data_IF_599468332186
#
_entry.id   IF_599468332186
#
_cell.length_a   1.000
_cell.length_b   1.000
_cell.length_c   1.000
_cell.angle_alpha   90.00
_cell.angle_beta   90.00
_cell.angle_gamma   90.00
#
_symmetry.space_group_name_H-M   'P 1'
#
loop_
_entity.id
_entity.type
_entity.pdbx_description
1 polymer ?
#
# COMPACT_ATOMS: atom_id res chain seq x y z
N UNK A 1 38.37 -7.51 15.05
CA UNK A 1 37.41 -8.67 13.66
C UNK A 1 35.90 -7.64 13.55
N UNK A 2 35.92 -7.04 13.02
CA UNK A 2 35.05 -6.42 12.77
C UNK A 2 34.29 -6.57 11.72
N UNK A 3 32.88 -6.78 11.28
CA UNK A 3 32.67 -7.39 10.10
C UNK A 3 30.81 -7.65 9.91
N UNK A 4 30.50 -7.33 10.28
CA UNK A 4 28.70 -7.67 10.51
C UNK A 4 28.47 -6.45 9.19
N UNK A 5 28.58 -7.57 8.24
CA UNK A 5 27.92 -6.91 7.13
C UNK A 5 26.78 -7.53 7.52
N UNK A 6 26.08 -6.53 8.42
CA UNK A 6 24.40 -6.57 8.03
C UNK A 6 24.09 -6.14 6.74
N UNK A 7 23.83 -7.02 5.57
CA UNK A 7 23.83 -6.75 3.98
C UNK A 7 21.67 -7.04 3.96
N UNK A 8 20.96 -5.95 4.81
CA UNK A 8 19.85 -5.84 4.40
C UNK A 8 19.80 -5.01 3.19
N UNK A 9 19.73 -6.16 2.55
CA UNK A 9 19.13 -5.62 0.78
C UNK A 9 18.09 -5.44 0.34
N UNK A 10 17.13 -4.37 0.70
CA UNK A 10 16.17 -4.30 -0.06
C UNK A 10 15.01 -5.36 0.06
N UNK A 11 13.98 -5.28 1.07
CA UNK A 11 12.59 -5.92 1.03
C UNK A 11 12.32 -5.23 -0.30
N UNK A 12 12.30 -5.39 -1.49
CA UNK A 12 11.18 -4.57 -2.74
C UNK A 12 9.52 -4.49 -2.09
N UNK A 13 9.26 -3.62 -1.57
CA UNK A 13 8.66 -3.22 -1.18
C UNK A 13 7.01 -3.98 -2.35
N UNK A 14 7.03 -5.54 -2.19
CA UNK A 14 6.05 -6.01 -3.05
C UNK A 14 4.49 -5.75 -2.96
N UNK A 15 4.28 -5.49 -1.84
CA UNK A 15 2.94 -5.72 -1.26
C UNK A 15 2.31 -4.47 -1.27
N UNK A 16 1.39 -3.98 -1.89
CA UNK A 16 0.41 -3.01 -2.05
C UNK A 16 0.42 -1.68 -0.39
N UNK A 17 0.43 -0.70 -0.61
CA UNK A 17 0.25 -0.09 0.70
C UNK A 17 -0.81 0.95 0.56
N UNK A 18 -1.96 0.79 1.81
CA UNK A 18 -3.20 1.01 1.95
C UNK A 18 -3.19 2.21 3.09
N UNK A 19 -3.63 3.20 2.73
CA UNK A 19 -4.03 4.34 4.00
C UNK A 19 -5.49 4.68 3.67
N UNK A 20 -5.93 5.12 4.88
CA UNK A 20 -7.33 5.52 4.79
C UNK A 20 -7.00 7.06 5.17
N UNK A 21 -7.81 7.72 4.95
CA UNK A 21 -8.25 9.26 4.92
C UNK A 21 -9.59 9.77 5.46
N UNK A 22 -9.69 10.60 5.69
CA UNK A 22 -10.54 11.47 6.14
C UNK A 22 -10.98 12.87 5.93
N UNK A 23 -11.92 13.64 5.29
CA UNK A 23 -12.48 14.94 5.67
C UNK A 23 -12.20 15.70 6.53
N UNK A 24 -12.85 16.80 6.50
CA UNK A 24 -13.19 17.38 7.82
C UNK A 24 -14.93 17.35 8.22
N UNK A 25 -15.87 16.68 6.61
CA UNK A 25 -17.00 16.78 6.87
C UNK A 25 -17.18 15.24 7.46
N UNK A 26 -16.40 14.80 7.70
CA UNK A 26 -16.56 12.96 8.18
C UNK A 26 -16.09 11.96 6.63
N UNK A 27 -15.80 12.29 4.92
CA UNK A 27 -15.81 11.61 4.19
C UNK A 27 -14.54 10.60 4.46
N UNK A 28 -14.99 9.25 4.33
CA UNK A 28 -13.71 8.49 4.56
C UNK A 28 -13.44 7.83 3.11
N UNK A 29 -12.50 7.66 2.70
CA UNK A 29 -11.77 7.15 1.74
C UNK A 29 -10.56 6.04 1.70
N UNK A 30 -10.44 5.51 0.87
CA UNK A 30 -8.97 4.38 1.08
C UNK A 30 -8.36 4.49 -0.13
N UNK A 31 -7.02 4.88 0.38
CA UNK A 31 -6.08 5.06 -1.16
C UNK A 31 -5.14 3.75 -1.21
N UNK A 32 -5.13 3.08 -2.37
CA UNK A 32 -4.12 1.65 -1.85
C UNK A 32 -3.28 1.95 -3.24
N UNK A 33 -1.85 2.19 -3.19
CA UNK A 33 -0.83 2.47 -4.13
C UNK A 33 0.01 1.88 -4.16
N UNK A 34 0.11 0.61 -5.51
CA UNK A 34 0.32 -0.03 -6.06
C UNK A 34 2.28 0.34 -6.71
N UNK A 35 2.82 -1.09 -5.82
CA UNK A 35 4.51 -0.59 -5.51
C UNK A 35 5.04 -0.75 -6.92
N UNK A 36 4.51 -1.46 -7.70
CA UNK A 36 5.09 -1.87 -9.25
C UNK A 36 5.28 -0.54 -10.01
N UNK A 37 3.91 -0.01 -10.43
CA UNK A 37 3.44 0.92 -10.93
C UNK A 37 3.59 2.50 -10.34
N UNK A 38 3.50 2.92 -9.14
CA UNK A 38 3.40 3.79 -8.21
C UNK A 38 1.89 4.05 -8.44
N UNK A 39 1.06 3.96 -9.18
CA UNK A 39 -0.89 4.31 -9.25
C UNK A 39 -1.02 3.85 -7.90
N UNK A 40 -1.83 5.05 -7.71
CA UNK A 40 -2.69 5.12 -6.57
C UNK A 40 -4.16 4.95 -7.05
N UNK A 41 -5.09 4.00 -6.45
CA UNK A 41 -6.37 4.07 -6.68
C UNK A 41 -7.33 4.62 -5.45
N UNK A 42 -8.05 4.97 -5.25
CA UNK A 42 -9.01 5.51 -3.99
C UNK A 42 -9.99 4.65 -4.27
N UNK A 43 -10.96 4.48 -3.21
CA UNK A 43 -12.25 4.08 -2.74
C UNK A 43 -12.38 4.02 -1.58
N UNK A 44 -14.11 3.88 -1.80
CA UNK A 44 -15.05 4.81 -0.40
C UNK A 44 -14.82 3.54 0.88
N UNK A 45 -14.79 2.27 0.79
CA UNK A 45 -14.81 1.23 1.68
C UNK A 45 -13.76 0.61 2.34
N UNK A 46 -13.13 0.12 2.89
CA UNK A 46 -12.02 -1.20 3.33
C UNK A 46 -12.22 -2.34 2.42
N UNK A 47 -13.66 -2.60 2.21
CA UNK A 47 -14.13 -3.74 1.26
C UNK A 47 -13.85 -3.93 0.12
N UNK A 48 -14.14 -2.59 -0.79
CA UNK A 48 -13.46 -2.30 -1.99
C UNK A 48 -11.85 -2.91 -1.85
N UNK A 49 -11.56 -1.97 -1.22
CA UNK A 49 -9.79 -1.89 -0.92
C UNK A 49 -9.58 -3.56 -0.52
N UNK A 50 -9.86 -4.13 0.29
CA UNK A 50 -9.34 -5.37 -0.12
C UNK A 50 -9.95 -6.04 -1.66
N UNK A 51 -10.97 -6.47 -2.49
CA UNK A 51 -11.21 -6.99 -3.54
C UNK A 51 -10.24 -6.07 -4.56
N UNK A 52 -10.30 -5.13 -4.26
CA UNK A 52 -9.53 -4.31 -5.02
C UNK A 52 -7.67 -4.68 -5.53
N UNK A 53 -7.61 -5.24 -3.63
CA UNK A 53 -5.87 -6.01 -3.73
C UNK A 53 -6.04 -7.36 -4.14
N UNK A 54 -7.12 -8.14 -3.87
CA UNK A 54 -7.32 -9.21 -4.16
C UNK A 54 -7.42 -9.29 -5.86
N UNK A 55 -8.28 -8.76 -6.65
CA UNK A 55 -8.16 -9.01 -7.71
C UNK A 55 -7.06 -8.08 -8.51
N UNK A 56 -5.94 -7.31 -7.99
CA UNK A 56 -5.24 -6.89 -8.74
C UNK A 56 -3.93 -8.21 -8.30
N UNK A 57 -3.52 -8.73 -8.89
CA UNK A 57 -2.28 -8.92 -8.71
C UNK A 57 -1.06 -8.49 -9.02
N UNK A 58 -0.81 -7.29 -7.95
CA UNK A 58 0.56 -6.68 -8.07
C UNK A 58 1.78 -7.30 -7.59
#
# INVERSE_FOLDING_TARGET
MFGFAASSKESFYTEPQVYYRSDRQGRTWWDIRNPVTGHITRVATEEEARIRIEKSAF
#
